data_IF_216895705662
#
_entry.id   IF_216895705662
#
_cell.length_a   1.000
_cell.length_b   1.000
_cell.length_c   1.000
_cell.angle_alpha   90.00
_cell.angle_beta   90.00
_cell.angle_gamma   90.00
#
_symmetry.space_group_name_H-M   'P 1'
#
loop_
_entity.id
_entity.type
_entity.pdbx_description
1 polymer ?
#
# COMPACT_ATOMS: atom_id res chain seq x y z
N UNK A 1 -3.51 -23.90 1.08
CA UNK A 1 -3.92 -23.47 1.00
C UNK A 1 -3.91 -21.81 0.44
N UNK A 2 -3.82 -21.80 -1.21
CA UNK A 2 -3.64 -20.76 -1.90
C UNK A 2 -4.46 -19.56 -1.60
N UNK A 3 -4.79 -18.59 0.07
CA UNK A 3 -5.06 -17.92 0.09
C UNK A 3 -4.70 -16.39 -1.60
N UNK A 4 -5.40 -16.61 -2.31
CA UNK A 4 -5.15 -15.48 -3.18
C UNK A 4 -5.26 -14.44 -2.61
N UNK A 5 -3.97 -13.79 -2.34
CA UNK A 5 -4.13 -12.49 -2.25
C UNK A 5 -4.21 -11.19 -2.86
N UNK A 6 -5.37 -10.09 -2.40
CA UNK A 6 -6.07 -9.00 -3.19
C UNK A 6 -6.08 -8.23 -2.21
N UNK A 7 -5.50 -7.33 -2.97
CA UNK A 7 -6.15 -5.81 -2.06
C UNK A 7 -7.76 -5.62 -2.02
N UNK A 8 -8.01 -5.37 -0.77
CA UNK A 8 -9.68 -5.39 -0.28
C UNK A 8 -10.24 -3.86 -1.53
N UNK A 9 -10.92 -3.50 -1.68
CA UNK A 9 -12.03 -2.75 -2.38
C UNK A 9 -12.19 -1.75 -1.30
N UNK A 10 -12.66 -0.28 -1.96
CA UNK A 10 -12.90 0.71 -1.06
C UNK A 10 -13.75 0.17 -0.05
N UNK A 11 -14.93 -0.49 -0.47
CA UNK A 11 -16.08 -0.71 0.29
C UNK A 11 -16.11 -1.85 1.34
N UNK A 12 -14.71 -3.01 1.09
CA UNK A 12 -14.49 -4.02 2.03
C UNK A 12 -13.64 -3.41 3.27
N UNK A 13 -12.79 -1.99 2.72
CA UNK A 13 -11.90 -1.54 4.04
C UNK A 13 -13.11 -1.36 5.01
N UNK A 14 -12.49 -1.87 6.57
CA UNK A 14 -13.48 -1.26 7.42
C UNK A 14 -14.19 -0.62 7.64
N UNK A 15 -15.51 0.05 7.86
CA UNK A 15 -16.59 1.18 7.83
C UNK A 15 -16.40 1.70 8.81
N UNK A 16 -15.60 1.34 9.93
CA UNK A 16 -16.07 1.14 11.57
C UNK A 16 -14.29 1.99 11.67
N UNK A 17 -14.52 3.09 12.60
CA UNK A 17 -12.89 3.91 12.64
C UNK A 17 -12.05 2.71 13.40
N UNK A 18 -11.16 2.47 13.02
CA UNK A 18 -10.06 1.75 14.16
C UNK A 18 -8.92 2.47 14.51
N UNK A 19 -8.41 1.93 16.36
CA UNK A 19 -7.31 2.09 16.43
C UNK A 19 -5.77 1.77 15.93
N UNK A 20 -4.84 2.50 16.69
CA UNK A 20 -3.58 2.39 16.01
C UNK A 20 -3.13 0.78 15.29
N UNK A 21 -3.35 -0.22 16.53
CA UNK A 21 -2.97 -1.29 16.95
C UNK A 21 -3.75 -2.25 15.63
N UNK A 22 -5.05 -1.90 15.87
CA UNK A 22 -6.01 -2.52 14.93
C UNK A 22 -6.03 -2.55 13.06
N UNK A 23 -5.69 -0.97 13.05
CA UNK A 23 -4.80 -0.82 11.86
C UNK A 23 -3.49 -0.92 10.97
N UNK A 24 -2.50 -0.94 12.33
CA UNK A 24 -1.79 -2.09 11.86
C UNK A 24 -1.57 -3.67 11.63
N UNK A 25 -2.43 -4.27 12.34
CA UNK A 25 -2.66 -5.61 11.94
C UNK A 25 -3.63 -5.48 10.45
N UNK A 26 -4.76 -4.49 10.38
CA UNK A 26 -5.33 -5.13 9.07
C UNK A 26 -4.56 -4.39 8.21
N UNK A 27 -3.30 -3.66 8.03
CA UNK A 27 -2.36 -3.25 6.37
C UNK A 27 -1.95 -4.31 6.68
N UNK A 28 -0.82 -4.60 7.99
CA UNK A 28 0.04 -5.53 7.80
C UNK A 28 -0.35 -7.38 7.43
N UNK A 29 -1.58 -7.62 7.06
CA UNK A 29 -2.11 -8.41 6.87
C UNK A 29 -2.23 -8.28 4.82
N UNK A 30 -2.64 -7.20 5.33
CA UNK A 30 -3.39 -6.50 4.02
C UNK A 30 -1.84 -6.31 2.20
N UNK A 31 -0.99 -6.23 3.15
CA UNK A 31 0.32 -6.29 2.37
C UNK A 31 1.12 -7.07 2.64
N UNK A 32 0.77 -7.90 3.58
CA UNK A 32 1.97 -8.95 3.47
C UNK A 32 2.89 -9.62 2.58
N UNK A 33 1.99 -10.03 0.90
CA UNK A 33 2.98 -10.75 0.01
C UNK A 33 3.87 -9.73 -0.62
N UNK A 34 3.59 -8.44 -0.57
CA UNK A 34 4.74 -7.23 -0.87
C UNK A 34 5.98 -7.44 0.18
N UNK A 35 5.82 -7.63 0.90
CA UNK A 35 6.98 -7.50 1.90
C UNK A 35 7.19 -8.72 2.89
N UNK A 36 7.63 -9.59 2.21
CA UNK A 36 7.61 -11.29 3.01
C UNK A 36 9.17 -11.14 3.45
N UNK A 37 10.08 -10.74 3.14
CA UNK A 37 11.75 -10.71 3.92
C UNK A 37 12.29 -9.77 4.89
N UNK A 38 11.84 -8.34 4.52
CA UNK A 38 12.69 -7.30 4.89
C UNK A 38 12.45 -6.55 5.84
N UNK A 39 11.14 -6.37 6.40
CA UNK A 39 10.93 -5.24 7.51
C UNK A 39 9.97 -5.50 8.19
N UNK A 40 9.99 -5.43 9.89
CA UNK A 40 8.89 -5.58 10.42
C UNK A 40 7.73 -4.50 9.73
N UNK A 41 6.63 -4.94 9.29
CA UNK A 41 5.41 -4.61 8.34
C UNK A 41 5.02 -3.11 8.99
N UNK A 42 4.32 -2.41 8.84
CA UNK A 42 3.58 -0.78 9.23
C UNK A 42 3.61 -0.99 10.89
N UNK A 43 4.99 -0.12 11.15
CA UNK A 43 4.83 -0.01 12.89
C UNK A 43 4.04 1.48 13.28
N UNK A 44 3.92 1.30 14.60
CA UNK A 44 3.39 2.47 15.05
C UNK A 44 4.29 4.07 15.43
N UNK A 45 5.48 3.39 15.25
CA UNK A 45 6.52 4.57 15.00
C UNK A 45 6.17 5.33 13.96
N UNK A 46 6.42 4.21 12.66
CA UNK A 46 5.87 5.15 10.86
C UNK A 46 4.95 5.67 11.44
N UNK A 47 3.42 5.01 11.56
CA UNK A 47 2.45 5.66 11.36
C UNK A 47 2.30 6.88 12.03
N UNK A 48 3.13 7.03 13.51
CA UNK A 48 3.49 8.43 13.90
C UNK A 48 3.81 9.85 13.09
N UNK A 49 5.22 9.15 12.55
CA UNK A 49 5.84 9.91 11.81
C UNK A 49 5.24 10.46 10.88
N UNK A 50 4.48 9.52 9.72
CA UNK A 50 3.51 9.89 9.06
C UNK A 50 2.49 10.99 9.28
N UNK A 51 1.90 10.56 10.44
CA UNK A 51 1.52 12.25 11.33
C UNK A 51 1.56 13.22 11.61
N UNK A 52 3.11 13.14 12.00
CA UNK A 52 3.73 14.38 12.72
C UNK A 52 4.28 15.16 10.91
N UNK A 53 4.52 14.86 10.47
CA UNK A 53 4.97 15.24 9.02
C UNK A 53 4.10 15.29 7.83
N UNK A 54 3.07 15.14 8.19
CA UNK A 54 1.55 15.21 7.31
C UNK A 54 1.58 14.88 6.33
N UNK A 55 2.20 13.32 6.07
CA UNK A 55 1.74 12.65 5.18
C UNK A 55 0.65 11.29 5.01
N UNK A 56 0.52 11.72 6.47
CA UNK A 56 -1.08 11.27 7.02
C UNK A 56 -1.17 12.02 8.05
N UNK A 57 -2.96 12.53 7.21
CA UNK A 57 -3.78 13.19 8.08
C UNK A 57 -4.08 12.52 9.57
N UNK A 58 -4.49 13.24 10.87
CA UNK A 58 -4.18 13.05 12.11
C UNK A 58 -5.61 12.13 12.65
N UNK A 59 -5.41 11.37 12.89
CA UNK A 59 -6.65 10.19 13.89
C UNK A 59 -7.30 11.53 14.41
N UNK A 60 -8.64 11.15 14.16
CA UNK A 60 -10.04 11.61 14.87
C UNK A 60 -10.02 10.84 16.26
N UNK A 61 -9.88 11.72 17.76
CA UNK A 61 -9.91 10.67 19.29
C UNK A 61 -9.27 9.52 19.17
N UNK A 62 -7.95 9.43 18.34
CA UNK A 62 -6.87 8.15 18.60
C UNK A 62 -7.60 7.23 17.25
N UNK A 63 -8.68 7.42 16.99
CA UNK A 63 -9.14 6.45 15.69
C UNK A 63 -8.92 7.19 14.69
N UNK A 64 -8.83 5.51 13.21
CA UNK A 64 -8.41 6.03 12.10
C UNK A 64 -9.92 5.78 11.16
N UNK A 65 -10.07 6.78 10.17
CA UNK A 65 -11.17 6.06 9.67
C UNK A 65 -10.67 5.56 8.09
N UNK A 66 -11.56 5.43 7.78
CA UNK A 66 -10.92 4.00 6.06
C UNK A 66 -10.43 4.97 5.00
N UNK A 67 -10.48 6.38 4.51
CA UNK A 67 -9.44 6.99 4.28
C UNK A 67 -7.85 6.84 4.76
N UNK A 68 -8.12 7.17 5.54
CA UNK A 68 -6.10 6.71 6.47
C UNK A 68 -5.91 5.49 6.06
N UNK A 69 -6.65 4.70 6.62
CA UNK A 69 -6.45 3.08 6.20
C UNK A 69 -6.16 3.18 4.38
N UNK A 70 -7.06 3.51 3.98
CA UNK A 70 -6.86 2.98 2.27
C UNK A 70 -5.78 3.97 1.84
N UNK A 71 -5.25 4.99 2.34
CA UNK A 71 -3.88 5.73 2.37
C UNK A 71 -2.70 5.07 3.09
N UNK A 72 -3.00 4.50 4.01
CA UNK A 72 -1.63 4.00 4.74
C UNK A 72 -1.47 2.61 3.74
N UNK A 73 -2.60 1.23 3.25
CA UNK A 73 -1.89 0.49 2.39
C UNK A 73 -1.42 1.14 1.07
N UNK A 74 -1.71 2.24 0.17
CA UNK A 74 -0.55 2.11 -0.77
C UNK A 74 0.59 3.12 -0.15
N UNK A 75 0.82 3.87 0.63
CA UNK A 75 2.28 3.85 1.26
C UNK A 75 3.11 2.78 1.72
N UNK A 76 2.47 1.81 2.17
CA UNK A 76 3.01 0.32 2.83
C UNK A 76 3.73 -0.25 1.16
N UNK A 77 2.47 -0.42 0.32
CA UNK A 77 2.68 -0.64 -0.95
C UNK A 77 3.96 -0.24 -1.93
N UNK A 78 3.75 1.42 -1.81
CA UNK A 78 5.10 2.17 -2.65
C UNK A 78 6.41 2.20 -1.91
N UNK A 79 6.46 2.19 -1.12
CA UNK A 79 7.69 2.33 0.16
C UNK A 79 8.48 0.93 -0.21
N UNK A 80 8.33 0.03 -0.85
CA UNK A 80 9.44 -0.91 -1.48
C UNK A 80 9.97 -0.30 -2.47
N UNK A 81 9.90 1.05 -3.16
CA UNK A 81 10.56 1.69 -4.13
C UNK A 81 10.91 2.98 -4.47
N UNK A 82 9.67 3.32 -3.51
CA UNK A 82 9.86 4.78 -3.60
C UNK A 82 10.32 5.57 -2.02
N UNK A 83 10.47 6.60 -1.91
CA UNK A 83 10.59 7.23 -0.53
C UNK A 83 9.47 7.76 0.08
N UNK A 84 9.09 8.00 1.56
CA UNK A 84 8.43 8.50 1.51
C UNK A 84 7.62 10.22 1.10
N UNK A 85 8.64 10.88 0.87
CA UNK A 85 8.51 11.87 0.41
C UNK A 85 7.88 12.00 -0.97
N UNK A 86 8.36 11.16 -1.80
CA UNK A 86 8.44 10.95 -3.23
C UNK A 86 6.69 10.63 -2.95
N UNK A 87 6.39 9.38 -2.27
CA UNK A 87 4.69 8.93 -1.93
C UNK A 87 3.98 9.92 -1.73
N UNK A 88 3.93 10.89 -0.65
CA UNK A 88 3.38 11.98 -0.44
C UNK A 88 3.00 12.92 -1.03
N UNK A 89 4.13 12.93 -1.82
CA UNK A 89 3.81 13.80 -3.24
C UNK A 89 3.04 13.23 -4.53
N UNK A 90 3.41 12.10 -4.81
CA UNK A 90 2.62 11.53 -5.72
C UNK A 90 1.18 11.07 -4.77
N UNK A 91 1.20 10.97 -3.75
CA UNK A 91 -0.64 10.69 -3.35
C UNK A 91 -1.48 12.49 -3.30
N UNK A 92 -0.46 13.37 -2.80
CA UNK A 92 -1.15 14.26 -2.28
C UNK A 92 -1.23 14.93 -3.89
N UNK A 93 -0.65 14.81 -4.84
CA UNK A 93 -1.09 15.38 -6.36
C UNK A 93 -2.12 14.30 -7.01
N UNK A 94 -2.62 13.19 -6.82
CA UNK A 94 -3.26 11.92 -7.25
C UNK A 94 -5.12 12.89 -5.97
N UNK A 95 -4.54 13.58 -5.08
CA UNK A 95 -5.72 13.46 -4.19
C UNK A 95 -6.47 15.08 -4.94
N UNK A 96 -5.75 15.82 -5.23
CA UNK A 96 -6.15 16.77 -5.58
C UNK A 96 -7.45 16.70 -7.19
N UNK A 97 -7.36 15.16 -7.54
CA UNK A 97 -7.76 14.80 -9.18
C UNK A 97 -9.27 14.36 -9.06
N UNK A 98 -9.45 13.26 -7.90
CA UNK A 98 -10.13 12.43 -7.98
C UNK A 98 -10.53 12.39 -6.47
N UNK A 99 -11.34 11.62 -6.02
CA UNK A 99 -11.77 11.46 -4.43
C UNK A 99 -10.91 9.87 -3.99
N UNK A 100 -11.09 9.58 -2.85
CA UNK A 100 -9.77 8.78 -2.16
C UNK A 100 -10.32 7.48 -2.30
N UNK A 101 -11.64 7.38 -2.68
CA UNK A 101 -12.49 5.93 -3.15
C UNK A 101 -11.54 5.52 -4.25
N UNK A 102 -12.56 6.53 -5.58
CA UNK A 102 -12.16 6.43 -6.95
C UNK A 102 -10.95 6.41 -7.50
N UNK A 103 -9.70 6.92 -6.27
CA UNK A 103 -8.03 6.55 -6.61
C UNK A 103 -7.60 5.51 -6.32
N UNK A 104 -8.49 5.15 -4.92
CA UNK A 104 -7.99 3.18 -4.33
C UNK A 104 -8.57 2.62 -5.06
N UNK A 105 -9.90 2.43 -5.44
CA UNK A 105 -10.37 1.40 -6.45
C UNK A 105 -9.56 1.00 -7.54
N UNK A 106 -9.02 2.34 -8.34
CA UNK A 106 -8.31 1.90 -9.46
C UNK A 106 -6.70 1.71 -9.17
N UNK A 107 -6.26 1.80 -7.92
CA UNK A 107 -5.00 1.04 -7.78
C UNK A 107 -5.25 -0.07 -7.41
N UNK A 108 -6.57 -0.58 -6.65
CA UNK A 108 -6.60 -2.04 -6.62
C UNK A 108 -7.18 -2.76 -7.79
N UNK A 109 -7.52 -2.18 -8.42
CA UNK A 109 -7.90 -3.05 -9.84
C UNK A 109 -6.41 -3.29 -10.62
N UNK A 110 -5.88 -2.15 -10.71
CA UNK A 110 -4.40 -2.39 -11.47
C UNK A 110 -3.67 -3.61 -10.72
N UNK A 111 -3.52 -3.53 -9.53
CA UNK A 111 -2.85 -4.00 -8.92
C UNK A 111 -3.69 -5.73 -8.65
N UNK A 112 -4.51 -5.68 -8.51
CA UNK A 112 -5.01 -6.96 -8.83
C UNK A 112 -4.94 -7.88 -10.10
N UNK A 113 -5.87 -7.21 -10.73
CA UNK A 113 -6.79 -7.69 -12.14
C UNK A 113 -5.80 -7.32 -13.40
N UNK A 114 -4.25 -6.37 -12.88
CA UNK A 114 -3.90 -5.29 -14.25
C UNK A 114 -4.23 -4.56 -15.01
N UNK A 115 -5.59 -4.18 -14.52
CA UNK A 115 -6.52 -3.29 -15.60
C UNK A 115 -6.06 -2.08 -15.41
N UNK A 116 -5.88 -1.17 -16.63
CA UNK A 116 -4.94 -0.44 -16.57
C UNK A 116 -5.88 1.01 -16.05
N UNK A 117 -5.19 1.94 -15.31
CA UNK A 117 -6.22 3.04 -14.73
C UNK A 117 -6.16 4.18 -15.72
N UNK A 118 -7.10 4.90 -15.57
CA UNK A 118 -6.93 6.43 -16.84
C UNK A 118 -6.01 7.21 -16.15
N UNK A 119 -5.51 7.34 -14.43
CA UNK A 119 -4.61 8.00 -14.14
C UNK A 119 -3.08 7.17 -14.43
N UNK A 120 -2.01 7.80 -15.29
CA UNK A 120 -0.79 7.61 -15.47
C UNK A 120 -0.02 7.69 -14.71
N UNK A 121 -0.15 7.97 -13.42
CA UNK A 121 0.87 8.10 -12.17
C UNK A 121 0.08 6.86 -11.41
N UNK A 122 -0.99 6.88 -11.05
CA UNK A 122 -1.07 5.38 -10.63
C UNK A 122 -0.38 4.05 -11.19
N UNK A 123 -1.23 4.22 -12.73
CA UNK A 123 -0.21 2.87 -13.72
C UNK A 123 1.53 3.15 -13.59
N UNK A 124 1.97 3.74 -13.90
CA UNK A 124 3.57 4.09 -13.39
C UNK A 124 3.96 3.81 -12.54
N UNK A 125 3.35 4.07 -11.22
CA UNK A 125 3.89 3.98 -9.93
C UNK A 125 3.34 2.67 -9.47
N UNK A 126 2.14 1.52 -9.73
CA UNK A 126 2.02 0.65 -9.41
C UNK A 126 2.80 -0.34 -10.43
N UNK A 127 2.93 -0.15 -11.74
CA UNK A 127 3.50 -0.89 -12.80
C UNK A 127 5.46 -1.05 -11.98
N UNK A 128 5.89 0.13 -11.61
CA UNK A 128 7.03 0.18 -10.67
C UNK A 128 7.31 -1.03 -9.72
N UNK A 129 6.19 -0.97 -8.65
CA UNK A 129 6.37 -1.55 -7.55
C UNK A 129 5.98 -3.30 -8.16
N UNK A 130 5.40 -3.72 -9.56
CA UNK A 130 5.50 -4.59 -9.43
C UNK A 130 6.36 -5.65 -10.54
N UNK A 131 7.18 -4.48 -10.97
CA UNK A 131 8.25 -4.62 -12.03
C UNK A 131 9.81 -5.18 -11.21
N UNK A 132 9.69 -4.53 -9.64
CA UNK A 132 10.52 -4.40 -8.42
C UNK A 132 10.44 -5.37 -7.67
N UNK A 133 9.40 -6.13 -7.39
CA UNK A 133 9.16 -7.59 -7.01
C UNK A 133 9.29 -8.73 -7.74
N UNK A 134 8.94 -8.43 -9.10
CA UNK A 134 8.85 -9.77 -10.50
C UNK A 134 10.76 -9.92 -10.25
N UNK A 135 12.03 -8.65 -10.39
CA UNK A 135 12.74 -9.12 -10.71
C UNK A 135 13.36 -9.51 -9.14
N UNK A 136 13.38 -9.15 -7.88
CA UNK A 136 13.67 -10.25 -6.88
C UNK A 136 13.24 -11.81 -7.13
N UNK A 137 11.82 -11.29 -7.24
CA UNK A 137 11.24 -13.12 -7.44
C UNK A 137 12.12 -13.91 -8.57
N UNK A 138 12.39 -13.46 -10.01
CA UNK A 138 13.34 -14.29 -10.58
C UNK A 138 14.50 -14.31 -9.81
N UNK A 139 16.08 -13.39 -8.93
CA UNK A 139 16.49 -13.44 -8.30
C UNK A 139 16.87 -14.57 -7.73
N UNK A 140 15.40 -15.30 -6.67
CA UNK A 140 15.45 -15.95 -5.98
C UNK A 140 15.29 -17.21 -6.63
N UNK A 141 14.76 -17.53 -7.50
CA UNK A 141 14.26 -18.45 -8.17
C UNK A 141 15.65 -19.16 -8.89
N UNK A 142 16.43 -18.03 -9.36
CA UNK A 142 18.02 -18.48 -10.00
C UNK A 142 18.70 -18.78 -8.99
N UNK A 143 18.63 -18.83 -7.61
CA UNK A 143 19.35 -18.90 -6.88
C UNK A 143 19.25 -19.84 -6.24
N UNK A 144 18.37 -20.87 -6.12
CA UNK A 144 17.26 -22.13 -6.16
C UNK A 144 17.93 -23.10 -6.86
N UNK A 145 17.78 -22.71 -8.33
CA UNK A 145 18.68 -23.45 -9.22
C UNK A 145 19.79 -23.98 -9.41
N UNK A 146 20.69 -23.26 -8.94
CA UNK A 146 22.05 -23.13 -8.90
C UNK A 146 22.78 -24.18 -7.50
N UNK A 147 21.74 -24.29 -6.74
CA UNK A 147 21.82 -25.13 -5.65
C UNK A 147 21.75 -26.54 -5.78
N UNK A 148 20.62 -26.48 -7.02
CA UNK A 148 20.60 -28.22 -7.09
C UNK A 148 21.49 -28.66 -8.35
#
# INVERSE_FOLDING_TARGET
>A
MNSNFSYPKWEDIPNIDLYLDQVLLYVNQVCAPISPDKDKGLTASMVNNYVKHGYLTKPDKKKYQRKQIARLIAITTLKSVFSIQEIAQTLNTLQTQASSDQLYDAFVDYMNHGIDPENPIIQTSCQTVKLYHQTLDLILIKEKEEIQ
#
